data_IF_830581282323
#
_entry.id   IF_830581282323
#
_cell.length_a   1.000
_cell.length_b   1.000
_cell.length_c   1.000
_cell.angle_alpha   90.00
_cell.angle_beta   90.00
_cell.angle_gamma   90.00
#
_symmetry.space_group_name_H-M   'P 1'
#
loop_
_entity.id
_entity.type
_entity.pdbx_description
1 polymer ?
#
# COMPACT_ATOMS: atom_id res chain seq x y z
N UNK A 1 -23.44 31.22 20.09
CA UNK A 1 -23.20 32.23 18.91
C UNK A 1 -23.28 31.18 17.60
N UNK A 2 -24.00 31.12 16.47
CA UNK A 2 -24.21 30.51 15.22
C UNK A 2 -23.84 31.05 14.37
N UNK A 3 -22.26 30.31 13.59
CA UNK A 3 -22.31 30.78 12.40
C UNK A 3 -23.26 30.61 10.94
N UNK A 4 -23.55 31.22 10.44
CA UNK A 4 -24.52 30.81 9.37
C UNK A 4 -23.91 29.93 8.36
N UNK A 5 -25.05 28.93 7.91
CA UNK A 5 -24.51 27.80 7.14
C UNK A 5 -23.77 28.36 5.36
N UNK A 6 -23.87 29.21 5.23
CA UNK A 6 -23.55 29.70 3.64
C UNK A 6 -21.64 29.48 3.62
N UNK A 7 -21.18 29.81 4.75
CA UNK A 7 -19.74 29.85 5.13
C UNK A 7 -18.81 28.31 5.62
N UNK A 8 -19.72 27.55 5.77
CA UNK A 8 -19.33 26.19 5.96
C UNK A 8 -19.12 25.53 4.80
N UNK A 9 -18.53 25.39 4.23
CA UNK A 9 -17.75 24.66 3.30
C UNK A 9 -18.30 22.57 3.56
N UNK A 10 -18.50 21.85 2.32
CA UNK A 10 -18.83 20.22 2.58
C UNK A 10 -18.21 19.73 3.52
N UNK A 11 -16.45 20.38 3.34
CA UNK A 11 -15.04 19.51 4.10
C UNK A 11 -15.32 19.49 5.29
N UNK A 12 -15.62 20.81 6.06
CA UNK A 12 -16.18 21.03 7.39
C UNK A 12 -16.95 20.35 7.96
N UNK A 13 -17.88 20.07 7.20
CA UNK A 13 -19.30 19.42 7.90
C UNK A 13 -19.02 17.68 8.16
N UNK A 14 -19.95 17.78 9.20
CA UNK A 14 -19.61 16.49 10.12
C UNK A 14 -19.92 15.13 8.93
N UNK A 15 -20.45 15.10 7.69
CA UNK A 15 -20.50 14.69 6.38
C UNK A 15 -19.27 14.62 5.49
N UNK A 16 -18.70 15.55 6.29
CA UNK A 16 -17.28 15.36 5.43
C UNK A 16 -16.55 14.60 4.32
N UNK A 17 -16.59 13.33 5.10
CA UNK A 17 -16.36 12.07 4.99
C UNK A 17 -17.10 10.53 4.73
N UNK A 18 -18.16 11.23 4.28
CA UNK A 18 -18.89 10.22 3.52
C UNK A 18 -18.45 10.33 2.05
N UNK A 19 -17.78 9.70 1.82
CA UNK A 19 -18.00 9.31 -0.08
C UNK A 19 -18.66 9.41 -0.68
N UNK A 20 -19.33 10.03 -1.61
CA UNK A 20 -20.20 9.99 -2.32
C UNK A 20 -19.28 10.30 -3.91
N UNK A 21 -19.27 8.50 -4.42
CA UNK A 21 -19.01 8.70 -5.60
C UNK A 21 -20.07 9.42 -6.77
N UNK A 22 -20.06 9.56 -7.38
CA UNK A 22 -20.68 10.33 -8.41
C UNK A 22 -20.65 9.11 -9.66
N UNK A 23 -22.12 8.69 -9.98
CA UNK A 23 -22.56 8.07 -10.62
C UNK A 23 -22.98 8.29 -12.11
N UNK A 24 -22.47 8.57 -13.21
CA UNK A 24 -22.50 9.07 -14.63
C UNK A 24 -24.10 8.14 -15.00
N UNK A 25 -24.09 6.98 -14.89
CA UNK A 25 -25.39 6.33 -15.32
C UNK A 25 -26.87 7.05 -14.69
N UNK A 26 -26.95 7.44 -13.47
CA UNK A 26 -28.14 7.68 -12.57
C UNK A 26 -28.06 9.73 -12.56
N UNK A 27 -26.94 9.97 -12.77
CA UNK A 27 -26.97 11.39 -12.73
C UNK A 27 -26.60 11.95 -11.18
N UNK A 28 -26.58 11.33 -10.32
CA UNK A 28 -26.28 10.99 -8.83
C UNK A 28 -25.01 10.95 -7.60
N UNK A 29 -25.02 11.60 -7.23
CA UNK A 29 -23.85 11.16 -6.35
C UNK A 29 -24.74 10.02 -5.26
N UNK A 30 -23.93 8.67 -5.33
CA UNK A 30 -24.51 7.94 -4.37
C UNK A 30 -23.66 7.55 -3.29
N UNK A 31 -24.12 6.95 -2.21
CA UNK A 31 -23.13 7.01 -1.05
C UNK A 31 -22.21 5.18 -1.59
N UNK A 32 -20.75 5.74 -1.52
CA UNK A 32 -19.61 4.54 -1.66
C UNK A 32 -20.64 2.98 -0.45
N UNK A 33 -21.06 2.24 -1.48
CA UNK A 33 -21.29 0.81 -0.54
C UNK A 33 -20.65 0.55 0.50
N UNK A 34 -20.70 0.71 1.41
CA UNK A 34 -19.89 0.37 2.76
C UNK A 34 -18.95 -0.78 2.60
N UNK A 35 -19.74 -2.03 1.84
CA UNK A 35 -18.89 -3.08 1.64
C UNK A 35 -17.82 -3.23 0.45
N UNK A 36 -18.02 -1.96 -0.41
CA UNK A 36 -16.61 -2.09 -1.85
C UNK A 36 -15.06 -1.83 -1.45
N UNK A 37 -15.58 -0.80 -0.22
CA UNK A 37 -13.74 -0.24 -0.05
C UNK A 37 -12.87 -1.69 0.30
N UNK A 38 -11.48 -2.02 -0.57
CA UNK A 38 -10.80 -2.67 0.36
C UNK A 38 -10.40 -2.76 1.75
N UNK A 39 -10.54 -1.78 2.40
CA UNK A 39 -10.37 -1.25 3.95
C UNK A 39 -11.68 -1.74 4.92
N UNK A 40 -12.53 -1.70 3.84
CA UNK A 40 -13.91 -2.20 5.20
C UNK A 40 -13.89 -4.19 4.93
N UNK A 41 -13.40 -4.12 3.45
CA UNK A 41 -13.75 -5.99 3.32
C UNK A 41 -12.42 -6.10 4.42
N UNK A 42 -11.42 -5.77 4.50
CA UNK A 42 -10.37 -6.51 5.37
C UNK A 42 -10.74 -6.37 6.85
N UNK A 43 -11.67 -5.29 7.10
CA UNK A 43 -11.42 -4.92 8.69
C UNK A 43 -12.91 -5.95 9.05
N UNK A 44 -13.95 -6.28 8.14
CA UNK A 44 -14.78 -7.50 8.49
C UNK A 44 -14.00 -8.71 8.56
N UNK A 45 -13.25 -8.81 7.79
CA UNK A 45 -12.44 -10.41 7.70
C UNK A 45 -11.84 -10.40 8.85
N UNK A 46 -10.63 -9.69 8.99
CA UNK A 46 -9.79 -9.61 10.38
C UNK A 46 -10.95 -9.52 11.39
N UNK A 47 -12.11 -9.06 11.77
CA UNK A 47 -12.63 -9.08 13.14
C UNK A 47 -13.42 -10.45 12.97
N UNK A 48 -13.87 -11.32 12.47
CA UNK A 48 -14.03 -12.17 12.02
C UNK A 48 -13.27 -13.67 12.70
N UNK A 49 -11.88 -13.06 11.77
CA UNK A 49 -11.47 -14.36 11.90
C UNK A 49 -10.00 -13.97 13.42
N UNK A 50 -10.31 -12.81 14.00
CA UNK A 50 -9.68 -12.57 15.56
C UNK A 50 -10.38 -13.44 16.03
N UNK A 51 -11.96 -13.05 16.73
CA UNK A 51 -12.80 -13.78 17.56
C UNK A 51 -12.67 -15.39 17.31
N UNK A 52 -12.40 -16.12 16.24
CA UNK A 52 -12.41 -17.26 15.85
C UNK A 52 -10.92 -17.95 16.38
N UNK A 53 -9.89 -16.98 16.29
CA UNK A 53 -8.64 -17.87 16.90
C UNK A 53 -8.54 -17.53 18.17
N UNK A 54 -9.23 -16.74 18.65
CA UNK A 54 -9.72 -16.61 20.30
C UNK A 54 -10.12 -17.59 20.83
N UNK A 55 -11.40 -17.90 20.34
CA UNK A 55 -11.86 -19.44 20.95
C UNK A 55 -11.37 -20.79 20.38
N UNK A 56 -10.08 -20.43 19.24
CA UNK A 56 -9.44 -22.02 19.04
C UNK A 56 -8.10 -21.99 19.64
N UNK A 57 -7.82 -21.08 20.11
CA UNK A 57 -6.37 -20.73 20.78
C UNK A 57 -6.73 -21.48 22.67
N UNK A 58 -7.93 -21.90 22.97
CA UNK A 58 -7.87 -22.09 24.20
C UNK A 58 -7.43 -23.88 24.31
N UNK A 59 -7.16 -24.35 23.18
CA UNK A 59 -6.56 -26.01 23.44
C UNK A 59 -5.85 -26.21 22.22
N UNK A 60 -5.20 -27.38 22.57
CA UNK A 60 -4.23 -27.30 20.97
C UNK A 60 -4.63 -28.03 20.13
N UNK A 61 -5.75 -29.14 20.53
CA UNK A 61 -6.58 -29.92 19.69
C UNK A 61 -7.28 -28.93 18.55
N UNK A 62 -7.92 -27.72 19.09
CA UNK A 62 -8.69 -26.72 18.14
C UNK A 62 -7.57 -25.59 17.62
N UNK A 63 -6.21 -25.18 17.88
CA UNK A 63 -5.59 -24.64 17.24
C UNK A 63 -5.24 -24.98 16.01
N UNK A 64 -4.58 -26.63 16.47
CA UNK A 64 -4.11 -27.81 15.03
C UNK A 64 -5.04 -27.63 13.88
N UNK A 65 -6.40 -28.32 14.48
CA UNK A 65 -7.43 -27.96 13.92
C UNK A 65 -7.75 -26.49 12.73
N UNK A 66 -7.91 -25.48 13.32
CA UNK A 66 -8.12 -24.11 12.97
C UNK A 66 -6.55 -23.67 12.11
N UNK A 67 -5.27 -24.39 12.39
CA UNK A 67 -4.43 -24.26 11.52
C UNK A 67 -4.12 -25.04 9.67
N UNK A 68 -4.83 -26.20 9.85
CA UNK A 68 -5.15 -26.53 8.90
C UNK A 68 -6.50 -26.30 8.23
N UNK A 69 -7.59 -25.56 8.93
CA UNK A 69 -8.42 -24.83 7.90
C UNK A 69 -8.15 -24.13 7.50
N UNK A 70 -7.38 -23.08 8.01
CA UNK A 70 -6.94 -21.67 7.59
C UNK A 70 -5.97 -22.08 6.13
N UNK A 71 -4.97 -22.90 6.24
CA UNK A 71 -4.05 -23.47 5.17
C UNK A 71 -4.75 -23.78 3.92
N UNK A 72 -5.51 -25.03 3.88
CA UNK A 72 -6.98 -25.21 3.11
C UNK A 72 -7.86 -24.03 2.37
N UNK A 73 -8.27 -22.89 3.27
CA UNK A 73 -8.93 -21.75 2.60
C UNK A 73 -7.36 -21.17 2.28
N UNK A 74 -6.66 -20.78 2.36
CA UNK A 74 -5.68 -19.81 1.76
C UNK A 74 -5.76 -20.70 -0.13
N UNK A 75 -5.60 -21.64 -0.05
CA UNK A 75 -5.54 -22.28 -1.09
C UNK A 75 -6.41 -22.33 -1.88
N UNK A 76 -7.92 -22.55 -1.34
CA UNK A 76 -9.12 -22.25 -2.07
C UNK A 76 -9.35 -20.67 -2.45
N UNK A 77 -8.58 -19.55 -1.87
CA UNK A 77 -8.71 -17.66 -2.25
C UNK A 77 -7.98 -17.95 -3.14
N UNK A 78 -6.94 -18.52 -3.47
CA UNK A 78 -5.47 -18.53 -4.74
C UNK A 78 -6.87 -19.01 -5.74
N UNK A 79 -7.10 -20.34 -5.64
CA UNK A 79 -7.87 -20.79 -6.76
C UNK A 79 -8.99 -19.81 -7.74
N UNK A 80 -9.84 -18.85 -6.91
CA UNK A 80 -10.58 -18.21 -6.79
C UNK A 80 -10.17 -17.19 -8.15
N UNK A 81 -8.92 -16.69 -8.10
CA UNK A 81 -8.29 -16.04 -8.64
C UNK A 81 -7.29 -16.22 -9.50
N UNK A 82 -7.26 -17.88 -9.84
CA UNK A 82 -7.02 -18.36 -10.65
C UNK A 82 -8.05 -19.04 -12.26
N UNK A 83 -9.30 -19.35 -11.51
CA UNK A 83 -10.10 -19.93 -12.19
C UNK A 83 -11.04 -19.50 -13.16
N UNK A 84 -10.51 -18.42 -14.23
CA UNK A 84 -10.89 -18.43 -15.66
C UNK A 84 -10.30 -19.26 -16.70
N UNK A 85 -9.81 -20.39 -16.46
CA UNK A 85 -9.95 -21.24 -17.81
C UNK A 85 -9.77 -22.76 -17.15
N UNK A 86 -11.02 -23.61 -17.64
CA UNK A 86 -10.88 -24.88 -17.47
C UNK A 86 -9.98 -25.53 -18.59
N UNK A 87 -9.24 -26.31 -18.40
CA UNK A 87 -7.74 -26.68 -19.30
C UNK A 87 -7.14 -27.43 -18.81
N UNK A 88 -7.50 -28.79 -18.74
CA UNK A 88 -6.34 -29.75 -18.29
C UNK A 88 -5.15 -29.36 -19.30
N UNK A 89 -4.29 -29.30 -18.89
CA UNK A 89 -3.06 -29.72 -19.78
C UNK A 89 -1.75 -29.65 -18.71
N UNK A 90 -1.18 -30.88 -18.08
CA UNK A 90 0.12 -31.37 -17.92
C UNK A 90 1.17 -31.05 -19.39
N UNK A 91 1.35 -29.87 -18.82
CA UNK A 91 3.39 -28.89 -18.98
C UNK A 91 4.17 -28.62 -18.77
N UNK A 92 5.07 -29.27 -18.16
CA UNK A 92 6.34 -28.71 -17.66
C UNK A 92 6.84 -27.66 -18.54
N UNK A 93 6.35 -26.67 -18.89
CA UNK A 93 7.07 -25.26 -19.16
C UNK A 93 7.45 -23.90 -18.53
N UNK A 94 8.59 -23.50 -17.78
CA UNK A 94 8.75 -22.53 -17.20
C UNK A 94 8.94 -21.08 -18.45
N UNK A 95 7.43 -20.71 -18.43
CA UNK A 95 7.55 -19.34 -18.69
C UNK A 95 7.61 -18.45 -17.69
N UNK A 96 8.95 -17.28 -18.01
CA UNK A 96 9.04 -16.31 -17.38
C UNK A 96 7.76 -15.32 -17.73
N UNK A 97 6.33 -15.48 -16.58
CA UNK A 97 5.94 -14.18 -16.06
C UNK A 97 6.56 -13.51 -15.62
N UNK A 98 6.81 -11.96 -15.89
CA UNK A 98 7.11 -10.83 -15.66
C UNK A 98 5.99 -10.43 -14.86
N UNK A 99 6.07 -10.36 -13.47
CA UNK A 99 5.00 -9.93 -12.60
C UNK A 99 5.82 -8.50 -12.59
N UNK A 100 4.67 -7.93 -13.45
CA UNK A 100 5.07 -6.57 -13.15
C UNK A 100 4.60 -5.69 -11.47
N UNK A 101 5.79 -5.50 -11.10
CA UNK A 101 6.27 -5.10 -9.50
C UNK A 101 5.47 -3.53 -9.58
N UNK A 102 4.35 -3.39 -9.63
CA UNK A 102 3.32 -2.45 -8.86
C UNK A 102 4.37 -1.58 -7.93
N UNK A 103 5.56 -1.10 -8.34
CA UNK A 103 6.32 -0.37 -7.02
C UNK A 103 5.30 0.61 -6.68
N UNK A 104 5.52 0.66 -5.11
CA UNK A 104 4.34 1.82 -4.83
C UNK A 104 5.15 3.21 -4.88
N UNK A 105 4.28 4.00 -5.41
CA UNK A 105 4.29 5.31 -5.33
C UNK A 105 5.62 5.98 -4.14
N UNK A 106 6.72 6.71 -4.41
CA UNK A 106 7.84 7.07 -3.62
C UNK A 106 6.62 7.96 -2.01
N UNK A 107 6.88 7.84 -1.04
CA UNK A 107 6.01 8.25 -0.38
C UNK A 107 6.45 9.48 -0.04
N UNK A 108 5.48 11.04 -0.48
CA UNK A 108 5.44 12.11 -0.99
C UNK A 108 5.40 12.69 0.63
N UNK A 109 6.35 13.30 0.83
CA UNK A 109 6.95 14.34 2.51
C UNK A 109 6.19 15.07 2.41
N UNK A 110 5.28 15.33 3.82
CA UNK A 110 4.23 16.66 3.71
C UNK A 110 5.48 17.63 3.78
N UNK A 111 4.46 18.54 3.56
CA UNK A 111 5.76 19.93 3.76
C UNK A 111 6.09 20.05 5.04
N UNK A 112 7.18 20.52 5.52
CA UNK A 112 7.88 20.79 6.92
C UNK A 112 8.40 19.87 7.41
N UNK A 113 8.19 18.54 7.11
CA UNK A 113 9.05 17.39 7.29
C UNK A 113 10.25 17.98 7.37
N UNK A 114 10.75 17.79 9.12
CA UNK A 114 12.36 18.09 9.07
C UNK A 114 13.54 16.71 8.21
N UNK A 115 14.57 17.23 7.85
CA UNK A 115 15.45 16.47 7.19
C UNK A 115 16.21 15.35 8.12
N UNK A 116 16.02 13.93 7.68
CA UNK A 116 16.31 12.82 9.14
C UNK A 116 17.91 13.21 9.06
N UNK A 117 18.35 12.59 10.26
CA UNK A 117 19.72 12.90 11.06
C UNK A 117 20.50 11.41 9.98
N UNK A 118 21.33 12.42 9.11
CA UNK A 118 22.02 11.23 8.56
C UNK A 118 23.08 10.38 9.54
N UNK A 119 23.30 9.01 9.75
CA UNK A 119 24.36 8.51 10.16
C UNK A 119 25.92 8.85 9.83
N UNK A 120 26.67 8.64 10.87
CA UNK A 120 28.26 9.03 10.03
C UNK A 120 28.70 8.11 8.76
N UNK A 121 28.40 6.98 9.27
CA UNK A 121 28.37 5.81 7.65
C UNK A 121 27.96 6.55 6.23
N UNK A 122 26.53 7.25 6.81
CA UNK A 122 25.76 7.52 5.50
C UNK A 122 26.60 9.11 4.86
N UNK A 123 27.03 9.76 5.93
CA UNK A 123 27.66 10.90 5.44
C UNK A 123 29.11 10.73 4.75
N UNK A 124 29.81 9.55 5.57
CA UNK A 124 30.71 9.36 4.27
C UNK A 124 31.14 9.40 3.25
N UNK A 125 29.62 8.49 2.98
CA UNK A 125 29.50 7.64 1.83
C UNK A 125 28.72 8.66 0.69
N UNK A 126 27.99 9.80 1.71
CA UNK A 126 27.50 10.68 0.73
C UNK A 126 28.53 12.04 0.09
N UNK A 127 29.89 12.35 1.06
CA UNK A 127 31.28 12.86 0.75
C UNK A 127 32.05 12.28 0.00
N UNK A 128 31.75 11.11 -0.41
CA UNK A 128 32.67 10.52 -1.33
C UNK A 128 32.52 10.66 -2.67
N UNK A 129 31.28 10.78 -2.57
CA UNK A 129 31.02 10.71 -4.24
C UNK A 129 30.76 11.96 -4.47
N UNK A 130 31.78 13.29 -4.10
CA UNK A 130 31.54 14.99 -4.48
C UNK A 130 32.19 14.71 -5.99
N UNK A 131 31.56 14.92 -6.85
CA UNK A 131 32.07 15.43 -8.28
C UNK A 131 32.40 16.65 -8.53
N UNK A 132 33.29 17.31 -9.28
CA UNK A 132 33.79 18.70 -9.23
C UNK A 132 32.25 19.23 -10.03
N UNK A 133 31.54 20.06 -10.33
CA UNK A 133 30.54 20.77 -10.94
C UNK A 133 30.96 21.37 -12.42
N UNK A 134 32.11 21.54 -12.38
CA UNK A 134 32.41 21.58 -14.13
C UNK A 134 32.78 20.63 -14.67
N UNK A 135 33.35 19.61 -14.17
CA UNK A 135 33.86 18.49 -15.64
C UNK A 135 33.32 16.86 -14.26
N UNK A 136 32.52 16.99 -13.76
CA UNK A 136 32.05 15.61 -13.47
C UNK A 136 33.08 14.86 -12.72
N UNK A 137 33.96 14.54 -12.87
CA UNK A 137 35.40 14.01 -12.23
C UNK A 137 35.14 14.38 -10.53
N UNK A 138 35.63 13.45 -9.90
CA UNK A 138 36.10 13.32 -8.38
C UNK A 138 37.62 13.64 -8.07
N UNK A 139 37.79 14.34 -7.14
CA UNK A 139 39.11 14.24 -6.27
C UNK A 139 39.49 15.97 -6.64
N UNK A 140 38.96 16.78 -7.25
CA UNK A 140 39.23 18.31 -6.88
C UNK A 140 37.74 18.98 -6.96
N UNK A 141 37.67 20.38 -6.95
CA UNK A 141 36.78 21.31 -6.63
C UNK A 141 36.25 22.06 -7.69
N UNK A 142 35.33 22.60 -8.32
CA UNK A 142 35.70 23.65 -9.58
C UNK A 142 36.36 24.60 -9.64
N UNK A 143 36.85 25.15 -8.10
CA UNK A 143 37.98 26.07 -8.20
C UNK A 143 39.38 25.47 -8.44
N UNK A 144 39.20 24.22 -8.37
CA UNK A 144 41.10 23.70 -8.74
C UNK A 144 40.81 22.68 -10.00
N UNK A 145 39.63 23.22 -10.87
CA UNK A 145 39.79 22.06 -11.80
C UNK A 145 40.44 22.80 -13.10
N UNK A 146 41.33 21.26 -13.35
CA UNK A 146 42.12 21.38 -14.20
C UNK A 146 41.49 22.23 -15.73
N UNK A 147 40.29 21.44 -15.88
CA UNK A 147 39.41 21.81 -17.48
C UNK A 147 38.51 23.44 -16.86
N UNK A 148 39.16 24.14 -16.14
CA UNK A 148 39.06 25.47 -16.25
C UNK A 148 40.22 26.53 -16.26
#
# INVERSE_FOLDING_TARGET
>A
MLLPEKYILRRWAKNAKQARAFDPTTGSYVHADPGHSLMSRHRMLSYAASDLVDEGSLTDARSTFLLSEFQSLRIRVKDIDTGGDVGMSRNRNKSREETQVVRNPNPVRAKGCGKRLKSRKEKALSQSNRQCSACGTSGHDRRTCPTL
#
